data_IF_121559450340
#
_entry.id   IF_121559450340
#
_cell.length_a   1.000
_cell.length_b   1.000
_cell.length_c   1.000
_cell.angle_alpha   90.00
_cell.angle_beta   90.00
_cell.angle_gamma   90.00
#
_symmetry.space_group_name_H-M   'P 1'
#
loop_
_entity.id
_entity.type
_entity.pdbx_description
1 polymer ?
#
# COMPACT_ATOMS: atom_id res chain seq x y z
N UNK A 1 13.17 23.86 -20.08
CA UNK A 1 12.29 23.50 -18.63
C UNK A 1 11.22 23.54 -18.01
N UNK A 2 10.49 22.94 -18.40
CA UNK A 2 9.18 23.89 -17.57
C UNK A 2 8.69 22.76 -16.64
N UNK A 3 8.07 23.30 -15.82
CA UNK A 3 7.39 22.50 -14.70
C UNK A 3 6.67 21.19 -14.70
N UNK A 4 6.24 20.78 -15.92
CA UNK A 4 5.41 19.52 -16.21
C UNK A 4 5.73 18.35 -16.96
N UNK A 5 6.39 17.78 -16.59
CA UNK A 5 6.76 16.61 -17.45
C UNK A 5 6.85 15.24 -16.19
N UNK A 6 7.14 15.33 -14.94
CA UNK A 6 7.66 14.34 -13.86
C UNK A 6 6.80 14.77 -12.61
N UNK A 7 4.88 14.78 -12.65
CA UNK A 7 4.42 14.54 -11.35
C UNK A 7 4.00 13.50 -11.35
N UNK A 8 2.71 13.20 -10.09
CA UNK A 8 1.99 12.27 -10.79
C UNK A 8 0.45 13.00 -11.21
N UNK A 9 0.01 12.09 -11.93
CA UNK A 9 -0.79 12.30 -13.23
C UNK A 9 -2.61 11.74 -12.21
N UNK A 10 -2.46 10.11 -11.57
CA UNK A 10 -3.68 10.19 -11.22
C UNK A 10 -3.44 9.72 -9.66
N UNK A 11 -4.77 9.86 -9.19
CA UNK A 11 -4.06 9.87 -7.70
C UNK A 11 -5.47 8.78 -7.49
N UNK A 12 -4.78 7.64 -6.49
CA UNK A 12 -5.88 6.70 -6.35
C UNK A 12 -6.59 6.88 -4.83
N UNK A 13 -7.64 7.42 -4.37
CA UNK A 13 -8.01 7.14 -3.24
C UNK A 13 -8.93 6.64 -2.40
N UNK A 14 -9.01 5.49 -2.99
CA UNK A 14 -9.58 3.71 -2.85
C UNK A 14 -8.97 3.67 -1.43
N UNK A 15 -9.23 2.57 -0.55
CA UNK A 15 -8.40 2.22 0.93
C UNK A 15 -8.07 0.62 -0.19
N UNK A 16 -6.77 0.30 0.95
CA UNK A 16 -6.17 -1.17 0.48
C UNK A 16 -7.69 -2.08 0.41
N UNK A 17 -7.54 -3.54 -0.15
CA UNK A 17 -8.28 -4.22 -0.71
C UNK A 17 -10.30 -3.98 -1.31
N UNK A 18 -9.74 -2.61 -1.76
CA UNK A 18 -10.79 -2.21 -2.85
C UNK A 18 -10.51 -2.71 -4.15
N UNK A 19 -9.80 -3.38 -4.68
CA UNK A 19 -9.36 -3.50 -5.75
C UNK A 19 -8.24 -2.93 -6.72
N UNK A 20 -7.32 -2.42 -5.48
CA UNK A 20 -6.04 -1.31 -6.12
C UNK A 20 -5.23 -1.98 -7.03
N UNK A 21 -5.05 -3.59 -6.82
CA UNK A 21 -3.96 -4.26 -7.84
C UNK A 21 -4.68 -4.05 -8.80
N UNK A 22 -6.06 -4.69 -9.18
CA UNK A 22 -6.61 -4.97 -10.41
C UNK A 22 -6.26 -3.76 -11.22
N UNK A 23 -7.08 -2.18 -10.47
CA UNK A 23 -6.63 -0.80 -11.02
C UNK A 23 -4.86 -0.54 -11.08
N UNK A 24 -4.24 -0.73 -10.45
CA UNK A 24 -2.87 -0.75 -10.80
C UNK A 24 -2.76 -1.02 -12.09
N UNK A 25 -2.90 -2.65 -12.14
CA UNK A 25 -2.69 -2.95 -13.65
C UNK A 25 -3.38 -2.44 -14.91
N UNK A 26 -4.66 -2.25 -14.83
CA UNK A 26 -5.17 -1.69 -15.29
C UNK A 26 -4.46 0.05 -16.31
N UNK A 27 -3.84 0.88 -15.12
CA UNK A 27 -3.66 1.69 -14.96
C UNK A 27 -1.74 1.64 -16.08
N UNK A 28 -1.13 0.67 -15.52
CA UNK A 28 -0.12 0.27 -16.27
C UNK A 28 -0.33 -0.29 -17.67
N UNK A 29 -1.12 -0.61 -18.30
CA UNK A 29 -1.85 -1.08 -19.65
C UNK A 29 -2.26 0.59 -20.23
N UNK A 30 -2.65 1.39 -19.71
CA UNK A 30 -3.03 2.81 -19.94
C UNK A 30 -1.70 3.52 -19.99
N UNK A 31 -0.62 2.77 -19.57
CA UNK A 31 0.84 3.67 -19.62
C UNK A 31 1.50 4.19 -18.51
N UNK A 32 0.60 4.29 -17.39
CA UNK A 32 1.05 4.87 -15.86
C UNK A 32 1.93 4.00 -15.19
N UNK A 33 3.15 4.57 -14.81
CA UNK A 33 4.19 4.03 -13.84
C UNK A 33 3.44 4.33 -12.17
N UNK A 34 2.29 3.11 -11.74
CA UNK A 34 1.51 3.15 -10.41
C UNK A 34 2.21 2.86 -9.53
N UNK A 35 2.83 4.25 -8.45
CA UNK A 35 2.66 3.57 -7.59
C UNK A 35 1.89 2.77 -6.36
N UNK A 36 2.43 1.61 -5.44
CA UNK A 36 1.50 0.56 -4.83
C UNK A 36 2.30 0.32 -3.99
N UNK A 37 1.31 -0.25 -2.70
CA UNK A 37 2.15 -0.79 -1.54
C UNK A 37 3.43 -1.73 -1.62
N UNK A 38 3.42 -2.71 -2.77
CA UNK A 38 4.41 -3.60 -3.19
C UNK A 38 5.96 -2.62 -3.55
N UNK A 39 5.30 -1.34 -3.66
CA UNK A 39 6.88 -0.78 -4.25
C UNK A 39 7.65 -0.28 -2.95
N UNK A 40 6.82 -0.14 -1.74
CA UNK A 40 7.75 0.11 -0.52
C UNK A 40 8.67 -0.99 0.14
N UNK A 41 7.69 -2.55 -0.05
CA UNK A 41 8.47 -3.65 0.13
C UNK A 41 10.00 -3.91 -0.87
N UNK A 42 9.67 -3.23 -2.17
CA UNK A 42 10.96 -3.77 -3.21
C UNK A 42 12.14 -2.82 -2.64
N UNK A 43 11.93 -1.45 -2.72
CA UNK A 43 12.64 -0.57 -2.57
C UNK A 43 13.05 -0.07 -1.05
N UNK A 44 13.38 -0.40 -0.32
CA UNK A 44 13.83 0.21 1.14
C UNK A 44 14.39 1.80 1.02
N UNK A 45 14.63 2.35 0.27
CA UNK A 45 14.90 4.14 -0.14
C UNK A 45 13.13 4.54 0.77
N UNK A 46 12.13 3.81 -0.45
CA UNK A 46 11.00 4.50 0.12
C UNK A 46 10.47 4.28 1.38
N UNK A 47 10.84 2.98 2.01
CA UNK A 47 10.08 2.82 3.08
C UNK A 47 11.37 3.15 4.54
N UNK A 48 12.34 3.66 3.95
CA UNK A 48 13.27 5.30 4.94
C UNK A 48 12.65 6.10 5.10
N UNK A 49 12.23 6.87 3.69
CA UNK A 49 11.45 8.12 3.58
C UNK A 49 10.20 7.89 4.47
N UNK A 50 9.08 7.14 3.82
CA UNK A 50 8.19 6.92 4.80
C UNK A 50 8.00 6.83 6.47
N UNK A 51 9.63 5.70 6.92
CA UNK A 51 9.89 5.97 7.94
C UNK A 51 9.89 7.30 8.69
N UNK A 52 10.64 8.04 8.23
CA UNK A 52 11.59 9.18 8.74
C UNK A 52 10.41 9.98 8.81
N UNK A 53 9.01 9.90 7.57
CA UNK A 53 7.71 11.00 7.65
C UNK A 53 7.40 10.46 8.74
N UNK A 54 7.19 9.33 9.11
CA UNK A 54 6.17 8.50 10.59
C UNK A 54 6.90 8.80 11.94
N UNK A 55 8.09 9.63 11.77
CA UNK A 55 8.55 9.74 13.17
C UNK A 55 9.38 11.10 13.22
N UNK A 56 8.34 12.14 12.08
CA UNK A 56 8.39 13.65 12.44
C UNK A 56 9.55 14.18 11.59
N UNK A 57 10.67 13.35 10.75
CA UNK A 57 11.84 13.52 10.49
C UNK A 57 11.75 14.29 8.92
N UNK A 58 10.73 14.20 8.29
CA UNK A 58 9.75 14.81 7.38
C UNK A 58 8.85 15.11 7.30
N UNK A 59 8.41 15.51 5.92
CA UNK A 59 6.70 15.95 5.58
C UNK A 59 6.18 15.02 4.62
N UNK A 60 5.13 15.03 4.28
CA UNK A 60 4.59 14.39 3.72
C UNK A 60 4.83 14.52 1.68
N UNK A 61 5.02 15.50 1.64
CA UNK A 61 5.28 16.04 0.27
C UNK A 61 6.63 15.33 0.11
N UNK A 62 7.66 16.03 0.87
CA UNK A 62 9.21 14.88 0.62
C UNK A 62 8.43 13.94 0.24
N UNK A 63 8.44 12.99 0.87
CA UNK A 63 7.61 11.67 0.21
C UNK A 63 7.03 11.00 -1.40
N UNK A 64 6.07 12.41 -1.36
CA UNK A 64 5.51 12.42 -2.76
C UNK A 64 6.78 12.93 -3.84
N UNK A 65 7.60 13.92 -3.44
CA UNK A 65 8.35 14.26 -4.51
C UNK A 65 9.75 12.93 -4.24
N UNK A 66 9.82 12.33 -3.77
CA UNK A 66 10.78 11.26 -3.70
C UNK A 66 9.98 10.08 -4.92
N UNK A 67 8.69 10.00 -4.56
CA UNK A 67 7.86 8.51 -5.64
C UNK A 67 7.57 9.23 -6.79
N UNK A 68 7.73 10.60 -7.00
CA UNK A 68 7.38 11.42 -8.38
C UNK A 68 9.06 11.53 -9.21
N UNK A 69 9.93 11.77 -8.58
CA UNK A 69 11.43 12.23 -8.95
C UNK A 69 11.94 10.50 -9.31
N UNK A 70 11.39 9.29 -8.94
CA UNK A 70 11.36 8.12 -9.20
C UNK A 70 10.94 7.94 -10.48
N UNK A 71 10.10 8.74 -11.25
CA UNK A 71 9.33 8.66 -11.96
C UNK A 71 7.88 7.84 -11.82
N UNK A 72 7.03 7.94 -11.03
CA UNK A 72 5.61 7.50 -10.86
C UNK A 72 5.03 8.59 -11.14
N UNK A 73 3.75 7.87 -12.10
CA UNK A 73 3.06 8.83 -12.24
C UNK A 73 1.74 8.92 -11.99
N UNK A 74 0.98 7.94 -10.98
CA UNK A 74 0.36 7.54 -10.64
C UNK A 74 0.08 6.52 -9.17
N UNK A 75 -1.13 6.84 -8.64
CA UNK A 75 -0.91 6.15 -6.80
C UNK A 75 -2.11 5.39 -6.46
N UNK A 76 -1.62 4.68 -5.64
CA UNK A 76 -2.75 3.36 -5.51
C UNK A 76 -2.65 2.95 -4.40
N UNK A 77 -3.74 2.47 -3.35
CA UNK A 77 -3.46 1.56 -2.17
C UNK A 77 -2.76 2.23 -1.00
N UNK A 78 -2.50 2.08 -0.02
CA UNK A 78 -1.95 2.40 1.21
C UNK A 78 -0.19 2.29 1.16
N UNK A 79 0.09 3.30 1.85
CA UNK A 79 -0.09 4.47 2.50
C UNK A 79 -0.55 5.54 1.49
N UNK A 80 -0.36 5.46 -0.01
CA UNK A 80 -0.73 6.97 -0.45
C UNK A 80 -1.94 7.18 -0.90
N UNK A 81 -3.02 6.38 -0.70
CA UNK A 81 -4.81 6.99 -0.45
C UNK A 81 -4.94 7.39 0.70
N UNK A 82 -3.97 7.26 2.04
CA UNK A 82 -4.38 7.65 3.16
C UNK A 82 -4.02 9.05 3.06
N UNK A 83 -3.26 10.24 2.54
CA UNK A 83 -2.79 11.24 1.62
C UNK A 83 -3.43 11.79 0.49
N UNK A 84 -4.40 11.29 0.21
CA UNK A 84 -4.69 11.82 -1.13
C UNK A 84 -4.77 13.21 -1.05
N UNK A 85 -5.61 14.31 -0.49
CA UNK A 85 -6.14 15.32 -0.37
C UNK A 85 -4.77 16.26 0.10
N UNK A 86 -3.72 16.11 0.65
CA UNK A 86 -2.50 16.40 0.36
C UNK A 86 -1.66 16.39 -1.04
N UNK A 87 -1.65 14.98 -1.92
CA UNK A 87 -1.34 15.00 -3.08
C UNK A 87 -2.15 15.96 -4.15
N UNK A 88 -3.64 16.04 -4.06
CA UNK A 88 -4.68 17.16 -5.46
C UNK A 88 -3.94 18.55 -4.24
N UNK A 89 -3.36 18.69 -3.50
CA UNK A 89 -3.01 20.17 -3.19
C UNK A 89 -1.67 19.98 -3.89
N UNK A 90 -0.45 19.34 -3.85
CA UNK A 90 0.94 19.68 -4.58
C UNK A 90 0.00 19.09 -6.14
N UNK A 91 -0.24 18.37 -6.44
CA UNK A 91 -0.34 18.04 -7.95
C UNK A 91 -2.01 18.31 -8.08
N UNK A 92 -2.07 19.43 -8.48
CA UNK A 92 -3.42 20.19 -8.80
C UNK A 92 -4.57 19.94 -9.81
N UNK A 93 -3.22 19.38 -11.15
CA UNK A 93 -3.82 18.70 -11.97
C UNK A 93 -4.19 17.25 -12.31
N UNK A 94 -3.79 16.58 -11.24
CA UNK A 94 -4.37 15.25 -10.95
C UNK A 94 -5.85 14.64 -10.89
N UNK A 95 -5.75 13.66 -11.82
CA UNK A 95 -7.42 13.15 -11.32
C UNK A 95 -7.38 12.45 -10.16
N UNK A 96 -8.69 12.20 -10.10
CA UNK A 96 -8.53 11.86 -8.52
C UNK A 96 -9.65 10.15 -8.94
N UNK A 97 -9.07 8.95 -8.71
CA UNK A 97 -10.11 7.60 -8.75
C UNK A 97 -10.48 6.69 -7.44
N UNK A 98 -11.64 6.63 -6.68
CA UNK A 98 -12.00 6.35 -5.69
C UNK A 98 -12.36 5.03 -6.01
N UNK A 99 -11.78 3.95 -5.63
CA UNK A 99 -12.39 2.20 -5.79
C UNK A 99 -12.89 1.92 -4.42
N UNK A 100 -14.10 1.72 -4.58
CA UNK A 100 -14.97 0.85 -3.56
C UNK A 100 -15.60 -0.35 -3.78
N UNK A 101 -15.22 -1.35 -2.25
CA UNK A 101 -15.94 -2.85 -2.03
C UNK A 101 -17.23 -2.77 -2.94
N UNK A 102 -17.48 -3.99 -3.37
CA UNK A 102 -18.30 -4.26 -4.36
C UNK A 102 -19.99 -4.75 -2.50
N UNK A 103 -19.58 -5.16 -1.56
CA UNK A 103 -19.68 -5.29 -0.68
C UNK A 103 -19.99 -4.00 0.53
N UNK A 104 -19.72 -3.18 0.03
CA UNK A 104 -19.79 -2.19 1.30
C UNK A 104 -18.94 -2.24 2.30
N UNK A 105 -19.00 -1.01 3.61
CA UNK A 105 -18.13 -1.06 4.43
C UNK A 105 -17.59 -3.19 4.81
N UNK A 106 -18.92 -3.45 5.35
CA UNK A 106 -18.90 -4.72 5.78
C UNK A 106 -17.78 -5.68 5.06
N UNK A 107 -18.30 -6.04 3.59
CA UNK A 107 -17.59 -6.52 2.86
C UNK A 107 -15.52 -6.27 2.30
N UNK A 108 -15.27 -5.18 2.77
CA UNK A 108 -14.19 -4.09 2.97
C UNK A 108 -13.46 -4.76 4.02
N UNK A 109 -14.38 -4.28 5.49
CA UNK A 109 -13.70 -5.08 7.12
C UNK A 109 -13.24 -6.48 6.83
N UNK A 110 -14.22 -7.35 6.58
CA UNK A 110 -13.87 -8.54 5.93
C UNK A 110 -12.62 -9.09 5.25
N UNK A 111 -12.53 -8.28 4.05
CA UNK A 111 -11.30 -8.26 3.26
C UNK A 111 -10.02 -8.05 4.01
N UNK A 112 -10.39 -7.08 4.81
CA UNK A 112 -8.90 -6.39 5.49
C UNK A 112 -8.65 -6.87 6.49
N UNK A 113 -9.47 -7.90 6.86
CA UNK A 113 -8.98 -8.87 8.52
C UNK A 113 -8.41 -10.04 8.04
N UNK A 114 -8.88 -10.50 6.69
CA UNK A 114 -8.50 -11.57 6.06
C UNK A 114 -6.80 -10.81 5.59
N UNK A 115 -6.60 -10.19 5.23
CA UNK A 115 -5.12 -9.63 5.16
C UNK A 115 -4.58 -9.51 6.27
N UNK A 116 -4.93 -8.91 7.20
CA UNK A 116 -4.17 -8.98 8.65
C UNK A 116 -4.18 -9.62 9.13
N UNK A 117 -4.46 -10.70 9.60
CA UNK A 117 -4.45 -11.96 9.85
C UNK A 117 -3.31 -13.28 9.24
N UNK A 118 -3.09 -13.03 7.95
CA UNK A 118 -1.96 -12.92 7.12
C UNK A 118 -0.76 -11.99 7.62
N UNK A 119 -0.83 -11.29 7.25
CA UNK A 119 0.25 -10.29 8.14
C UNK A 119 1.17 -10.88 9.12
N UNK A 120 -0.24 -10.79 10.34
CA UNK A 120 0.23 -11.41 11.69
C UNK A 120 0.78 -12.84 11.61
N UNK A 121 0.68 -13.43 10.10
CA UNK A 121 1.60 -14.99 10.39
C UNK A 121 2.81 -14.44 9.87
N UNK A 122 2.76 -13.80 8.91
CA UNK A 122 4.07 -13.35 8.40
C UNK A 122 5.36 -13.01 9.20
N UNK A 123 4.43 -12.03 10.08
CA UNK A 123 5.49 -11.56 10.65
C UNK A 123 5.94 -11.88 12.02
N UNK A 124 5.56 -13.20 12.32
CA UNK A 124 5.67 -13.75 13.66
C UNK A 124 7.09 -14.24 13.54
N UNK A 125 7.51 -14.07 14.66
CA UNK A 125 9.15 -14.58 15.05
C UNK A 125 8.72 -15.97 14.45
N UNK A 126 10.11 -16.73 14.09
CA UNK A 126 10.46 -17.83 13.85
C UNK A 126 9.84 -18.79 14.52
N UNK A 127 9.22 -19.51 15.09
CA UNK A 127 9.04 -20.32 16.30
C UNK A 127 9.12 -21.54 15.44
N UNK A 128 9.90 -22.67 16.76
CA UNK A 128 10.01 -24.29 16.16
C UNK A 128 7.91 -25.21 16.25
N UNK A 129 7.11 -24.40 16.73
CA UNK A 129 5.88 -24.49 17.28
C UNK A 129 4.96 -23.95 16.04
N UNK A 130 5.60 -22.68 15.49
CA UNK A 130 4.08 -22.05 14.99
C UNK A 130 5.37 -20.98 14.00
N UNK A 131 5.23 -20.50 12.80
CA UNK A 131 4.11 -21.08 11.89
C UNK A 131 5.44 -22.25 10.91
N UNK A 132 5.06 -23.48 11.19
CA UNK A 132 5.63 -24.30 10.29
C UNK A 132 4.90 -26.01 10.37
N UNK A 133 5.45 -27.03 9.25
CA UNK A 133 4.20 -28.12 9.05
C UNK A 133 3.92 -28.98 10.55
N UNK A 134 4.37 -28.73 11.71
CA UNK A 134 3.66 -29.24 12.52
C UNK A 134 3.10 -29.35 13.05
N UNK A 135 2.42 -28.21 12.90
CA UNK A 135 0.95 -27.78 13.04
C UNK A 135 0.21 -28.14 12.46
N UNK A 136 0.04 -28.96 11.53
CA UNK A 136 -0.55 -29.89 10.88
C UNK A 136 -0.69 -31.24 11.74
N UNK A 137 -0.05 -31.62 12.61
CA UNK A 137 0.28 -32.59 13.32
C UNK A 137 -1.05 -32.59 14.58
N UNK A 138 -1.76 -33.22 14.28
CA UNK A 138 -3.44 -33.00 15.65
C UNK A 138 -2.74 -33.01 16.63
N UNK A 139 -1.89 -33.74 17.04
CA UNK A 139 -1.20 -33.61 18.61
C UNK A 139 -0.48 -32.38 19.06
N UNK A 140 -0.23 -31.61 18.03
CA UNK A 140 0.37 -30.72 18.41
C UNK A 140 -0.23 -29.06 18.01
N UNK A 141 -1.61 -29.20 17.75
CA UNK A 141 -2.08 -28.13 17.94
C UNK A 141 -3.24 -27.95 19.19
N UNK A 142 -2.94 -28.94 20.30
CA UNK A 142 -3.24 -28.70 21.24
C UNK A 142 -2.18 -27.59 22.21
N UNK A 143 -1.21 -27.65 21.98
CA UNK A 143 0.17 -27.07 22.59
C UNK A 143 0.45 -25.49 22.22
N UNK A 144 -0.24 -25.33 21.35
CA UNK A 144 -0.38 -23.72 20.46
C UNK A 144 -1.42 -22.98 21.06
N UNK A 145 -2.51 -23.30 21.77
CA UNK A 145 -4.32 -22.61 21.98
C UNK A 145 -3.59 -21.51 23.64
N UNK A 146 -2.99 -21.12 23.49
CA UNK A 146 -2.57 -19.99 24.97
C UNK A 146 -2.28 -18.63 23.95
#
# INVERSE_FOLDING_TARGET
MTKSENGIQVIGAGLGRTGTLSMQEALRILGYKTYHFEAILRDNSHAKKWRQFGNNGSTVEEVFQKIAEDGYTATMDNPMCEYFFEQMKMFPESKVILTLHPKEADGWAKSWATLMEFVRIQSAPFSITYPNFLSLIPAIQDLNAV
#
